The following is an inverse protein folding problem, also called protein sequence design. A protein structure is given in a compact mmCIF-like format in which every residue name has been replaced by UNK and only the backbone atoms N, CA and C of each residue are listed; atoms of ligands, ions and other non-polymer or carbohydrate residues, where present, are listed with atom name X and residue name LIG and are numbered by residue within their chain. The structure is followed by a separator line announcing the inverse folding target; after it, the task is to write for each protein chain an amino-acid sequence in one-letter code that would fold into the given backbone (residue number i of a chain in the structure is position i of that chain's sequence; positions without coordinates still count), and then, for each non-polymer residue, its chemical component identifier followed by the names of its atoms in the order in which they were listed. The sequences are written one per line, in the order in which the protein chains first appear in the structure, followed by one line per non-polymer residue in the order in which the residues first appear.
data_IF_581168087805
#
_entry.id   IF_581168087805
#
_cell.length_a   1.000
_cell.length_b   1.000
_cell.length_c   1.000
_cell.angle_alpha   90.00
_cell.angle_beta   90.00
_cell.angle_gamma   90.00
#
_symmetry.space_group_name_H-M   'P 1'
#
loop_
_entity.id
_entity.type
_entity.pdbx_description
1 polymer ?
#
# COMPACT_ATOMS: atom_id res chain seq x y z
N UNK A 1 -28.95 23.80 -16.89
CA UNK A 1 -27.68 22.45 -15.64
C UNK A 1 -26.52 21.76 -16.11
N UNK A 2 -26.37 21.68 -17.41
CA UNK A 2 -24.84 21.27 -18.52
C UNK A 2 -23.74 22.14 -17.99
N UNK A 3 -23.59 23.39 -17.82
CA UNK A 3 -22.79 24.50 -17.86
C UNK A 3 -22.69 24.38 -16.81
N UNK A 4 -23.16 24.68 -15.56
CA UNK A 4 -22.47 24.23 -14.43
C UNK A 4 -21.85 23.08 -13.22
N UNK A 5 -22.44 21.90 -14.28
CA UNK A 5 -21.87 20.75 -14.22
C UNK A 5 -20.57 20.76 -14.49
N UNK A 6 -20.55 21.14 -15.60
CA UNK A 6 -19.24 21.23 -16.51
C UNK A 6 -18.44 22.18 -15.70
N UNK A 7 -18.60 23.80 -15.68
CA UNK A 7 -17.67 24.58 -14.57
C UNK A 7 -17.20 23.76 -13.57
N UNK A 8 -18.04 22.74 -12.78
CA UNK A 8 -17.94 22.04 -11.27
C UNK A 8 -16.43 21.02 -11.41
N UNK A 9 -16.30 20.57 -12.50
CA UNK A 9 -15.69 19.80 -12.83
C UNK A 9 -14.07 20.59 -13.25
N UNK A 10 -13.99 21.98 -14.10
CA UNK A 10 -13.17 22.29 -14.39
C UNK A 10 -12.63 23.07 -13.22
N UNK A 11 -13.23 23.29 -12.61
CA UNK A 11 -12.90 23.70 -11.04
C UNK A 11 -11.86 22.44 -10.23
N UNK A 12 -13.02 21.66 -10.05
CA UNK A 12 -12.22 19.95 -9.71
C UNK A 12 -10.96 19.68 -9.99
N UNK A 13 -10.44 19.75 -11.16
CA UNK A 13 -9.58 19.56 -12.49
C UNK A 13 -8.12 20.78 -12.45
N UNK A 14 -8.88 21.90 -12.51
CA UNK A 14 -7.89 23.22 -11.95
C UNK A 14 -7.13 22.55 -10.43
N UNK A 15 -8.16 22.51 -9.17
CA UNK A 15 -7.69 22.27 -7.96
C UNK A 15 -6.63 21.15 -7.83
N UNK A 16 -6.77 19.84 -8.47
CA UNK A 16 -6.11 18.76 -8.80
C UNK A 16 -5.33 19.02 -9.73
N UNK A 17 -4.80 18.98 -10.20
CA UNK A 17 -3.81 19.82 -11.70
C UNK A 17 -2.46 20.54 -10.63
N UNK A 18 -2.79 21.82 -9.84
CA UNK A 18 -2.19 22.23 -8.10
C UNK A 18 -2.01 21.80 -7.72
N UNK A 19 -2.92 21.03 -7.42
CA UNK A 19 -1.99 19.66 -6.14
C UNK A 19 -0.89 19.31 -6.72
N UNK A 20 -0.99 18.39 -7.75
CA UNK A 20 -0.13 17.22 -8.51
C UNK A 20 1.33 18.12 -8.80
N UNK A 21 1.18 19.35 -9.30
CA UNK A 21 2.30 20.38 -10.29
C UNK A 21 2.86 21.52 -8.69
N UNK A 22 2.24 20.90 -7.33
CA UNK A 22 3.08 21.47 -5.81
C UNK A 22 3.48 20.05 -5.06
N UNK A 23 3.17 19.07 -5.63
CA UNK A 23 3.46 18.00 -4.75
C UNK A 23 5.15 17.53 -5.64
N UNK A 24 5.71 17.39 -4.00
CA UNK A 24 7.57 16.99 -4.51
C UNK A 24 7.19 15.92 -5.23
N UNK A 25 8.19 16.08 -6.80
CA UNK A 25 8.27 15.33 -7.40
C UNK A 25 9.17 14.33 -7.08
N UNK A 26 8.75 13.30 -7.24
CA UNK A 26 9.36 11.90 -6.35
C UNK A 26 9.87 11.37 -7.72
N UNK A 27 11.29 11.25 -6.88
CA UNK A 27 11.98 10.27 -8.47
C UNK A 27 11.62 8.88 -7.93
N UNK A 28 11.24 8.10 -9.67
CA UNK A 28 11.06 6.99 -9.60
C UNK A 28 12.07 6.08 -8.79
N UNK A 29 12.07 4.47 -8.22
CA UNK A 29 12.61 3.66 -8.02
C UNK A 29 13.56 3.18 -8.68
N UNK A 30 15.04 3.01 -8.44
CA UNK A 30 15.94 2.85 -9.62
C UNK A 30 16.34 1.52 -8.80
N UNK A 31 16.19 0.71 -8.16
CA UNK A 31 16.68 -0.52 -7.67
C UNK A 31 18.09 -0.69 -7.34
N UNK A 32 18.47 0.42 -6.84
CA UNK A 32 20.24 0.10 -6.25
C UNK A 32 20.61 -0.02 -5.58
N UNK A 33 21.81 0.10 -5.28
CA UNK A 33 22.61 -0.42 -3.76
C UNK A 33 22.29 0.91 -3.28
N UNK A 34 21.86 0.42 -1.69
CA UNK A 34 21.92 1.80 -0.57
C UNK A 34 20.44 2.31 -1.09
N UNK A 35 20.02 2.16 -1.49
CA UNK A 35 18.35 3.06 -1.90
C UNK A 35 17.58 2.66 -1.03
N UNK A 36 17.28 3.95 -0.58
CA UNK A 36 16.51 4.06 0.89
C UNK A 36 14.62 3.37 0.14
N UNK A 37 14.26 2.87 1.15
CA UNK A 37 12.95 2.35 0.90
C UNK A 37 12.11 2.45 2.15
N UNK A 38 10.68 2.09 2.44
CA UNK A 38 10.04 2.04 3.37
C UNK A 38 9.23 0.99 3.78
N UNK A 39 9.56 0.61 5.27
CA UNK A 39 9.17 -0.31 5.90
C UNK A 39 8.49 0.08 7.48
N UNK A 40 6.99 -0.11 7.41
CA UNK A 40 5.96 -0.01 8.06
C UNK A 40 6.30 1.84 8.68
N UNK A 41 6.68 2.26 7.51
CA UNK A 41 6.68 4.38 7.77
C UNK A 41 8.12 4.15 8.18
N UNK A 42 9.23 3.64 8.73
CA UNK A 42 10.56 3.07 8.98
C UNK A 42 11.26 3.46 7.57
N UNK A 43 12.32 3.91 7.54
CA UNK A 43 13.46 3.85 6.50
C UNK A 43 14.71 2.80 6.50
N UNK A 44 14.14 1.72 5.84
CA UNK A 44 15.49 0.61 5.41
C UNK A 44 16.47 1.12 4.06
N UNK A 45 17.36 0.41 3.61
CA UNK A 45 18.14 0.56 2.93
C UNK A 45 18.19 -0.83 1.97
N UNK A 46 18.18 -0.60 0.87
CA UNK A 46 18.07 -1.93 -0.14
C UNK A 46 19.88 -2.68 -0.28
N UNK A 47 19.79 -3.32 0.03
CA UNK A 47 21.39 -3.74 0.14
C UNK A 47 21.89 -4.95 -1.12
N UNK A 48 22.57 -4.83 -2.47
CA UNK A 48 22.50 -5.08 -3.94
C UNK A 48 23.97 -5.97 -3.58
N UNK A 49 24.06 -7.37 -3.56
CA UNK A 49 25.25 -8.44 -4.26
C UNK A 49 24.82 -9.17 -4.52
N UNK A 50 26.20 -9.64 -5.55
CA UNK A 50 26.30 -11.00 -6.23
C UNK A 50 26.96 -12.05 -5.90
N UNK A 51 26.15 -13.53 -6.08
CA UNK A 51 26.72 -14.79 -5.81
C UNK A 51 26.39 -15.80 -6.40
N UNK A 52 26.48 -16.96 -6.23
CA UNK A 52 26.26 -18.32 -6.83
C UNK A 52 24.71 -18.23 -6.46
N UNK A 53 24.40 -17.96 -5.96
CA UNK A 53 22.85 -18.33 -5.68
C UNK A 53 21.81 -17.00 -6.03
N UNK A 54 20.54 -16.86 -6.11
CA UNK A 54 19.52 -15.99 -5.49
C UNK A 54 19.24 -15.81 -4.14
N UNK A 55 19.22 -14.69 -3.19
CA UNK A 55 18.39 -14.74 -2.21
C UNK A 55 18.50 -13.64 -1.83
N UNK A 56 16.83 -13.61 -1.51
CA UNK A 56 16.51 -11.80 -0.21
C UNK A 56 15.93 -12.19 0.98
N UNK A 57 16.89 -11.30 1.99
CA UNK A 57 16.70 -11.42 3.35
C UNK A 57 16.35 -10.31 3.80
N UNK A 58 15.53 -10.38 4.96
CA UNK A 58 16.10 -8.48 5.91
C UNK A 58 16.66 -9.24 7.08
N UNK A 59 17.67 -7.95 7.14
CA UNK A 59 18.39 -7.67 8.17
C UNK A 59 17.70 -6.27 9.31
N UNK A 60 16.90 -7.01 10.07
CA UNK A 60 16.23 -6.17 11.03
C UNK A 60 17.11 -4.97 11.99
N UNK A 61 18.02 -5.44 12.38
CA UNK A 61 19.07 -4.56 12.97
C UNK A 61 19.39 -3.69 12.28
N UNK A 62 19.99 -3.71 11.29
CA UNK A 62 20.34 -2.69 10.76
C UNK A 62 19.19 -2.14 9.70
N UNK A 63 18.19 -2.95 9.36
CA UNK A 63 17.31 -1.99 8.76
C UNK A 63 17.93 -2.01 7.12
N UNK A 64 18.33 -3.05 6.93
CA UNK A 64 18.46 -3.53 5.60
C UNK A 64 17.51 -4.80 4.68
N UNK A 65 17.33 -4.30 3.56
CA UNK A 65 16.85 -5.10 2.93
C UNK A 65 18.21 -6.02 1.59
N UNK A 66 18.33 -7.02 2.12
CA UNK A 66 19.50 -7.85 1.34
C UNK A 66 19.35 -8.57 0.02
N UNK A 67 19.09 -8.36 -1.47
CA UNK A 67 19.23 -8.86 -2.42
C UNK A 67 20.68 -9.61 -2.97
N UNK A 68 20.96 -11.06 -2.89
CA UNK A 68 21.67 -11.66 -3.80
C UNK A 68 21.60 -11.74 -5.45
N UNK A 69 22.24 -11.27 -5.78
CA UNK A 69 21.80 -11.74 -7.45
C UNK A 69 22.81 -12.97 -7.83
N UNK A 70 21.78 -14.12 -8.10
CA UNK A 70 22.26 -15.54 -8.48
C UNK A 70 23.09 -15.31 -10.10
N UNK A 71 24.31 -16.38 -10.18
CA UNK A 71 25.10 -16.04 -11.66
C UNK A 71 23.86 -16.10 -12.64
N UNK A 72 22.85 -16.77 -12.41
CA UNK A 72 22.24 -17.09 -13.84
C UNK A 72 21.08 -15.70 -14.30
N UNK A 73 21.27 -14.73 -13.48
CA UNK A 73 20.30 -13.50 -13.66
C UNK A 73 20.73 -12.99 -14.97
N UNK A 74 19.75 -12.82 -15.97
CA UNK A 74 20.15 -11.79 -17.37
C UNK A 74 19.87 -10.30 -17.09
N UNK A 75 18.31 -10.34 -16.62
CA UNK A 75 17.66 -9.24 -16.27
C UNK A 75 17.67 -8.84 -15.25
N UNK A 76 19.02 -8.20 -14.24
CA UNK A 76 19.27 -7.63 -13.52
C UNK A 76 17.93 -7.01 -12.62
N UNK A 77 17.33 -5.84 -13.47
CA UNK A 77 16.60 -4.59 -13.47
C UNK A 77 15.19 -5.25 -12.83
N UNK A 78 14.92 -6.05 -13.90
CA UNK A 78 13.65 -7.23 -13.62
C UNK A 78 13.66 -7.86 -12.63
N UNK A 79 14.45 -8.66 -12.33
CA UNK A 79 15.01 -9.54 -11.62
C UNK A 79 14.72 -8.50 -9.53
N UNK A 80 15.46 -7.40 -9.48
CA UNK A 80 15.53 -7.09 -8.27
C UNK A 80 14.19 -6.56 -8.46
N UNK A 81 13.04 -5.82 -9.15
CA UNK A 81 11.95 -5.61 -8.82
C UNK A 81 10.89 -6.41 -8.51
N UNK A 82 11.35 -7.59 -9.49
CA UNK A 82 10.86 -8.61 -9.14
C UNK A 82 10.90 -8.65 -7.30
N UNK A 83 11.83 -9.50 -6.58
CA UNK A 83 12.40 -9.89 -5.75
C UNK A 83 11.93 -8.66 -4.68
N UNK A 84 12.00 -7.08 -4.69
CA UNK A 84 11.38 -6.17 -3.95
C UNK A 84 9.80 -6.15 -3.60
N UNK A 85 9.30 -6.82 -4.77
CA UNK A 85 7.42 -6.79 -4.77
C UNK A 85 7.33 -7.92 -3.94
N UNK A 86 8.10 -9.51 -4.49
CA UNK A 86 7.84 -10.28 -3.28
C UNK A 86 8.20 -11.03 -2.08
N UNK A 87 8.93 -9.52 -2.05
CA UNK A 87 9.49 -9.33 -0.38
C UNK A 87 8.58 -8.92 0.45
N UNK A 88 7.87 -7.70 -0.40
CA UNK A 88 6.79 -6.61 0.14
C UNK A 88 5.44 -7.55 0.21
N UNK A 89 5.23 -8.46 -0.46
CA UNK A 89 3.99 -9.18 -0.87
C UNK A 89 4.01 -10.03 0.37
N UNK A 90 4.91 -11.06 0.77
CA UNK A 90 5.18 -11.85 1.74
C UNK A 90 4.86 -11.16 3.34
N UNK A 91 5.42 -10.02 3.20
CA UNK A 91 5.30 -9.27 4.46
C UNK A 91 4.07 -8.92 4.67
N UNK A 92 3.36 -8.56 3.47
CA UNK A 92 1.71 -7.91 3.70
C UNK A 92 0.78 -9.20 4.15
N UNK A 93 1.25 -10.75 3.41
CA UNK A 93 0.64 -11.76 3.74
C UNK A 93 0.98 -11.77 5.66
N UNK A 94 2.08 -12.00 5.86
CA UNK A 94 2.00 -11.91 7.14
C UNK A 94 1.75 -11.39 8.25
N UNK A 95 1.69 -9.59 8.07
CA UNK A 95 1.17 -8.98 8.67
C UNK A 95 -0.79 -9.48 8.83
N UNK A 96 -1.28 -9.30 7.60
CA UNK A 96 -2.22 -9.64 7.30
C UNK A 96 -3.18 -11.05 7.88
N UNK A 97 -1.73 -11.83 8.25
CA UNK A 97 -2.68 -12.59 8.90
C UNK A 97 -2.74 -13.23 10.44
N UNK A 98 -1.74 -11.88 11.06
CA UNK A 98 -2.15 -11.56 12.01
C UNK A 98 -2.94 -10.81 13.02
N UNK A 99 -3.14 -9.54 12.02
CA UNK A 99 -3.84 -8.55 12.21
C UNK A 99 -5.32 -8.16 11.62
N UNK A 100 -5.37 -9.46 10.27
CA UNK A 100 -6.98 -9.07 9.73
C UNK A 100 -8.00 -9.78 10.70
N UNK A 101 -7.72 -11.17 11.37
CA UNK A 101 -8.83 -11.67 12.41
C UNK A 101 -9.14 -10.44 13.54
N UNK A 102 -8.40 -9.73 14.08
CA UNK A 102 -8.41 -9.10 15.45
C UNK A 102 -9.43 -8.13 14.98
N UNK A 103 -9.25 -7.36 13.87
CA UNK A 103 -10.30 -6.37 13.25
C UNK A 103 -11.33 -6.76 12.69
N UNK A 104 -11.40 -8.14 12.11
CA UNK A 104 -12.75 -8.32 11.96
C UNK A 104 -13.39 -8.99 12.78
N UNK A 105 -12.86 -9.62 13.90
CA UNK A 105 -13.57 -9.80 15.17
C UNK A 105 -14.22 -8.85 15.93
N UNK A 106 -13.45 -7.45 15.94
CA UNK A 106 -13.71 -6.42 15.70
C UNK A 106 -15.26 -5.71 15.60
N UNK A 107 -14.91 -5.89 14.21
CA UNK A 107 -16.39 -5.58 13.02
C UNK A 107 -17.22 -6.10 13.56
N UNK A 108 -17.40 -7.42 13.84
CA UNK A 108 -18.40 -8.70 13.68
C UNK A 108 -18.28 -9.07 12.56
N UNK A 109 -17.23 -8.81 11.58
CA UNK A 109 -17.38 -9.55 10.32
C UNK A 109 -16.56 -10.51 9.62
N UNK A 110 -16.57 -11.46 8.74
CA UNK A 110 -15.81 -12.61 8.70
C UNK A 110 -16.07 -12.68 6.59
N UNK A 111 -14.44 -11.95 6.58
CA UNK A 111 -13.87 -12.16 5.14
C UNK A 111 -13.65 -13.44 4.96
N UNK A 112 -13.85 -13.76 3.43
CA UNK A 112 -13.99 -15.37 2.86
C UNK A 112 -12.37 -15.58 2.84
N UNK A 113 -11.34 -14.47 2.78
CA UNK A 113 -10.10 -14.63 2.48
C UNK A 113 -9.52 -13.60 1.75
N UNK A 114 -8.39 -13.18 1.78
CA UNK A 114 -7.11 -12.21 1.30
C UNK A 114 -6.57 -12.52 0.40
N UNK A 115 -5.87 -11.44 -0.31
CA UNK A 115 -4.73 -11.49 -0.98
C UNK A 115 -4.12 -10.08 -0.98
N UNK A 116 -2.34 -10.71 -1.47
CA UNK A 116 -1.71 -9.20 -1.43
C UNK A 116 -1.32 -9.45 -2.99
N UNK A 117 -1.76 -8.19 -3.68
CA UNK A 117 -1.84 -8.09 -5.02
C UNK A 117 -0.96 -6.95 -5.70
N UNK A 118 -1.00 -6.73 -7.04
CA UNK A 118 0.18 -5.21 -7.39
C UNK A 118 -1.02 -3.97 -8.09
N UNK A 119 -1.17 -3.91 -7.34
CA UNK A 119 -2.72 -2.17 -7.98
C UNK A 119 -1.99 -1.08 -8.27
N UNK A 120 -2.04 -0.64 -9.83
CA UNK A 120 -1.81 0.72 -9.63
C UNK A 120 -2.64 2.06 -8.94
N UNK A 121 -3.61 1.60 -9.21
CA UNK A 121 -5.09 2.93 -8.53
C UNK A 121 -5.47 3.15 -7.29
N UNK A 122 -5.23 1.55 -6.79
CA UNK A 122 -5.92 1.47 -5.78
C UNK A 122 -5.29 0.91 -4.41
N UNK A 123 -5.54 1.36 -3.10
CA UNK A 123 -4.35 0.69 -2.05
C UNK A 123 -5.39 -0.82 -1.43
N UNK A 124 -6.52 -1.02 -1.36
CA UNK A 124 -7.29 -1.78 -1.43
C UNK A 124 -8.83 -2.23 -2.43
N UNK A 125 -9.16 -3.52 -2.05
CA UNK A 125 -10.43 -3.38 -2.73
C UNK A 125 -11.30 -4.92 -2.43
N UNK A 126 -12.69 -5.13 -1.55
CA UNK A 126 -13.33 -6.29 -1.45
C UNK A 126 -14.56 -6.37 -2.47
N UNK A 127 -14.54 -7.35 -3.17
CA UNK A 127 -15.28 -8.02 -3.18
C UNK A 127 -16.42 -8.39 -3.21
N UNK A 128 -17.91 -8.69 -4.12
CA UNK A 128 -19.17 -8.83 -3.69
C UNK A 128 -19.43 -10.37 -3.24
N UNK A 129 -18.29 -11.12 -3.48
CA UNK A 129 -17.71 -12.57 -2.82
C UNK A 129 -17.96 -12.47 -1.07
N UNK A 130 -16.83 -11.69 -0.81
CA UNK A 130 -16.49 -11.22 0.29
C UNK A 130 -14.84 -11.43 0.93
N UNK A 131 -14.06 -11.42 -0.49
CA UNK A 131 -12.82 -11.63 -0.70
C UNK A 131 -11.98 -10.00 -0.61
N UNK A 132 -10.78 -9.89 -0.07
CA UNK A 132 -10.59 -8.76 0.15
C UNK A 132 -8.90 -9.12 -0.59
N UNK A 133 -8.33 -7.94 -1.16
CA UNK A 133 -7.15 -7.65 -1.61
C UNK A 133 -6.50 -6.30 -1.15
N UNK A 134 -5.19 -6.38 -1.49
CA UNK A 134 -4.83 -5.64 -0.63
C UNK A 134 -3.11 -4.61 -1.47
N UNK A 135 -2.84 -3.79 -2.24
CA UNK A 135 -1.80 -3.13 -3.14
C UNK A 135 -0.44 -3.66 -1.89
N UNK A 136 0.41 -4.29 -2.32
CA UNK A 136 1.77 -4.81 -1.36
C UNK A 136 2.33 -3.54 -1.24
N UNK A 137 2.50 -2.29 -1.65
CA UNK A 137 2.99 -1.04 -1.82
C UNK A 137 2.23 -0.39 -0.44
N UNK A 138 1.08 -1.03 0.24
CA UNK A 138 0.31 -0.46 1.61
C UNK A 138 1.33 -0.54 2.88
N UNK A 139 2.03 -1.84 2.69
CA UNK A 139 2.85 -2.53 4.04
C UNK A 139 4.01 -1.77 3.51
N UNK A 140 4.86 -0.61 3.18
CA UNK A 140 5.59 0.86 3.07
C UNK A 140 4.90 2.06 4.32
N UNK A 141 3.91 1.57 4.35
CA UNK A 141 2.87 2.76 5.22
C UNK A 141 3.09 2.34 7.09
N UNK A 142 2.62 3.66 7.19
CA UNK A 142 2.65 3.04 9.12
C UNK A 142 1.45 2.02 9.51
N UNK A 143 2.16 1.61 10.32
CA UNK A 143 1.02 0.66 10.87
C UNK A 143 -0.40 0.64 11.09
N UNK A 144 -0.45 1.80 11.40
CA UNK A 144 -2.05 2.86 11.74
C UNK A 144 -2.75 2.87 10.26
N UNK A 145 -1.58 3.24 9.33
CA UNK A 145 -2.16 3.70 8.09
C UNK A 145 -2.85 2.37 7.34
N UNK A 146 -1.98 1.51 7.55
CA UNK A 146 -2.05 -0.14 7.16
C UNK A 146 -3.74 -0.52 7.60
N UNK A 147 -3.47 -0.29 8.97
CA UNK A 147 -4.48 -0.84 9.82
C UNK A 147 -6.07 -0.04 8.84
N UNK A 148 -6.17 1.24 8.74
CA UNK A 148 -7.13 1.94 8.48
C UNK A 148 -8.12 1.60 6.89
N UNK A 149 -6.94 1.44 5.98
CA UNK A 149 -7.42 0.56 4.88
C UNK A 149 -7.63 -0.93 5.11
N UNK A 150 -7.39 -1.47 6.01
CA UNK A 150 -7.86 -2.71 5.99
C UNK A 150 -9.46 -2.82 6.65
N UNK A 151 -9.72 -1.84 7.32
CA UNK A 151 -10.73 -1.66 8.45
C UNK A 151 -11.65 -1.13 7.01
N UNK A 152 -11.33 0.16 6.41
CA UNK A 152 -12.37 0.52 5.20
C UNK A 152 -12.73 -0.80 4.23
N UNK A 153 -11.23 -1.43 3.63
CA UNK A 153 -12.17 -2.93 3.00
C UNK A 153 -13.18 -4.08 3.83
N UNK A 154 -12.58 -3.87 5.18
CA UNK A 154 -13.35 -4.87 6.05
C UNK A 154 -15.11 -4.21 6.17
N UNK A 155 -15.58 -3.21 6.05
CA UNK A 155 -16.72 -2.44 6.33
C UNK A 155 -17.36 -2.40 5.05
N UNK A 156 -16.79 -2.47 3.71
CA UNK A 156 -17.71 -2.85 2.18
C UNK A 156 -17.74 -4.40 2.80
N UNK A 157 -17.77 -5.22 3.58
CA UNK A 157 -18.42 -6.75 3.49
C UNK A 157 -19.87 -6.51 3.93
N UNK A 158 -20.51 -5.14 4.88
CA UNK A 158 -21.31 -4.88 5.46
C UNK A 158 -22.40 -3.73 4.63
N UNK A 159 -21.76 -2.61 4.01
CA UNK A 159 -21.58 -1.22 3.31
C UNK A 159 -21.04 -1.15 2.34
N UNK A 160 -22.17 -1.73 0.62
CA UNK A 160 -21.03 -1.54 -0.24
C UNK A 160 -20.53 -0.17 -0.76
N UNK A 161 -21.44 0.59 -0.38
CA UNK A 161 -21.13 2.37 -0.86
C UNK A 161 -20.77 3.20 0.11
N UNK A 162 -20.03 4.22 0.75
CA UNK A 162 -19.80 5.18 1.49
C UNK A 162 -20.76 5.78 2.13
N UNK A 163 -21.90 5.46 2.26
CA UNK A 163 -22.85 5.85 3.33
C UNK A 163 -22.52 6.37 4.42
N UNK A 164 -22.96 6.87 5.34
CA UNK A 164 -23.34 7.80 7.04
C UNK A 164 -22.95 5.97 7.54
N UNK A 165 -23.80 5.28 7.82
CA UNK A 165 -23.55 3.88 8.49
C UNK A 165 -21.89 3.49 7.77
N UNK A 166 -21.26 3.65 6.57
CA UNK A 166 -19.57 2.87 7.11
C UNK A 166 -19.33 3.46 7.34
N UNK A 167 -19.26 5.20 7.39
CA UNK A 167 -18.40 5.60 7.92
C UNK A 167 -18.42 5.90 9.34
N UNK A 168 -20.32 5.56 9.82
CA UNK A 168 -20.23 5.21 11.52
C UNK A 168 -19.07 4.01 11.67
N UNK A 169 -19.00 3.31 11.00
CA UNK A 169 -18.98 1.83 11.16
C UNK A 169 -17.07 1.63 11.56
N UNK A 170 -16.41 2.70 9.99
CA UNK A 170 -15.20 2.73 10.04
C UNK A 170 -14.72 3.58 11.06
N UNK A 171 -15.34 4.83 11.68
CA UNK A 171 -15.03 5.61 12.72
C UNK A 171 -14.50 4.72 14.11
N UNK A 172 -15.71 3.95 14.03
CA UNK A 172 -15.59 3.07 15.76
C UNK A 172 -14.60 2.33 15.94
N UNK A 173 -14.34 2.02 14.87
CA UNK A 173 -12.49 1.03 14.65
C UNK A 173 -11.43 1.78 14.98
N UNK A 174 -11.28 2.84 13.67
CA UNK A 174 -10.60 3.94 13.25
C UNK A 174 -10.61 5.53 13.51
N UNK A 175 -10.70 5.82 15.08
CA UNK A 175 -11.55 7.34 14.83
C UNK A 175 -10.37 8.38 14.67
N UNK A 176 -9.22 8.12 13.99
CA UNK A 176 -8.32 9.02 13.65
C UNK A 176 -8.52 8.53 12.08
N UNK A 177 -9.11 7.71 11.23
CA UNK A 177 -9.33 7.73 10.00
C UNK A 177 -8.94 8.52 9.11
N UNK A 178 -9.52 9.77 9.11
CA UNK A 178 -8.66 11.22 8.40
C UNK A 178 -7.65 11.58 8.47
N UNK A 179 -6.74 11.16 9.55
CA UNK A 179 -5.28 11.47 9.30
C UNK A 179 -4.38 10.65 8.54
N UNK A 180 -4.88 9.13 9.06
CA UNK A 180 -4.43 8.22 8.34
C UNK A 180 -5.11 8.08 6.18
N UNK A 181 -5.93 8.69 6.00
CA UNK A 181 -6.18 8.90 4.65
C UNK A 181 -5.65 10.05 3.83
N UNK A 182 -4.92 11.31 4.65
CA UNK A 182 -4.66 12.39 4.54
C UNK A 182 -3.00 11.99 4.33
N UNK A 183 -2.72 11.51 5.35
CA UNK A 183 -0.76 10.66 5.31
C UNK A 183 -0.93 9.66 3.98
N UNK A 184 -1.77 9.03 3.22
CA UNK A 184 -1.93 8.37 2.90
C UNK A 184 -2.26 9.13 1.20
N UNK A 185 -2.70 10.17 1.12
CA UNK A 185 -2.62 10.65 -0.03
C UNK A 185 -1.66 12.25 -0.25
N UNK A 186 -0.90 12.40 0.93
CA UNK A 186 0.15 13.12 1.00
C UNK A 186 1.67 12.57 0.06
N UNK A 187 1.17 10.95 0.91
CA UNK A 187 2.80 10.28 0.42
C UNK A 187 2.15 9.19 -0.57
N UNK A 188 1.30 9.35 -1.29
CA UNK A 188 0.57 8.21 -2.38
C UNK A 188 2.17 8.44 -3.39
N UNK A 189 2.15 9.55 -3.85
CA UNK A 189 3.55 9.44 -4.77
C UNK A 189 4.80 8.61 -4.83
N UNK A 190 5.29 8.54 -3.59
CA UNK A 190 6.51 7.92 -2.80
C UNK A 190 6.09 6.33 -2.74
N UNK A 191 4.48 6.22 -2.30
CA UNK A 191 4.27 4.66 -2.06
C UNK A 191 4.34 3.67 -3.43
N UNK A 192 3.79 5.06 -4.75
CA UNK A 192 3.66 4.56 -6.20
C UNK A 192 4.72 4.71 -7.14
N UNK A 193 5.96 4.79 -6.53
CA UNK A 193 7.60 5.17 -7.19
C UNK A 193 7.91 3.90 -7.81
N UNK A 194 7.53 2.74 -7.19
CA UNK A 194 8.12 1.83 -7.34
C UNK A 194 7.62 0.60 -8.62
#
# INVERSE_FOLDING_TARGET
MLKAFALSKIDWLRKHLARMQAAPKVEPKIYQDGEQWLFFGEKIHLKINTGVQSKTDFDQEKSELHICIGNRVKNTDAFLKKQVSLWYKQLGNDYLTKKLPSLANQMQLQPKGFAVRDYKARWGSCSSKGYLSFNWRIFMAPSDVIDSVIVHELAHLKHFNHSKQFWDLVHSICPNYQEQHEWLKTNQQELQSC
#
